data_IF_693547923390
#
_entry.id   IF_693547923390
#
_cell.length_a   1.000
_cell.length_b   1.000
_cell.length_c   1.000
_cell.angle_alpha   90.00
_cell.angle_beta   90.00
_cell.angle_gamma   90.00
#
_symmetry.space_group_name_H-M   'P 1'
#
loop_
_entity.id
_entity.type
_entity.pdbx_description
1 polymer ?
#
# COMPACT_ATOMS: atom_id res chain seq x y z
N UNK A 1 -44.08 35.08 -25.25
CA UNK A 1 -43.96 33.88 -24.68
C UNK A 1 -42.29 33.30 -25.46
N UNK A 2 -41.63 33.74 -24.27
CA UNK A 2 -40.18 32.94 -24.50
C UNK A 2 -39.19 34.04 -23.04
N UNK A 3 -39.67 33.85 -21.66
CA UNK A 3 -38.98 34.38 -20.93
C UNK A 3 -39.00 33.56 -19.84
N UNK A 4 -38.40 32.28 -20.04
CA UNK A 4 -38.37 30.71 -19.04
C UNK A 4 -37.60 30.18 -19.50
N UNK A 5 -36.18 30.86 -20.01
CA UNK A 5 -35.16 29.80 -20.48
C UNK A 5 -33.73 31.03 -19.56
N UNK A 6 -34.40 31.85 -19.14
CA UNK A 6 -33.05 32.79 -18.58
C UNK A 6 -33.05 32.76 -16.79
N UNK A 7 -34.02 31.87 -16.05
CA UNK A 7 -33.80 31.81 -14.90
C UNK A 7 -33.22 30.79 -14.23
N UNK A 8 -32.80 29.60 -15.40
CA UNK A 8 -32.14 28.19 -15.02
C UNK A 8 -30.78 28.58 -14.62
N UNK A 9 -29.74 29.19 -14.69
CA UNK A 9 -28.24 29.33 -14.75
C UNK A 9 -27.64 30.24 -13.16
N UNK A 10 -28.91 30.62 -13.10
CA UNK A 10 -28.10 31.97 -11.67
C UNK A 10 -28.65 31.19 -10.35
N UNK A 11 -28.82 30.01 -9.80
CA UNK A 11 -28.59 29.36 -8.56
C UNK A 11 -27.50 29.06 -7.89
N UNK A 12 -26.41 30.07 -7.73
CA UNK A 12 -25.15 29.88 -7.22
C UNK A 12 -25.23 28.53 -5.54
N UNK A 13 -24.88 27.72 -5.86
CA UNK A 13 -24.63 26.62 -5.04
C UNK A 13 -22.88 27.79 -4.35
N UNK A 14 -23.36 28.33 -3.34
CA UNK A 14 -22.21 29.30 -1.75
C UNK A 14 -21.88 27.74 -1.52
N UNK A 15 -20.95 27.28 -1.68
CA UNK A 15 -19.74 26.66 -1.44
C UNK A 15 -19.44 27.04 -0.11
N UNK A 16 -19.55 26.78 0.84
CA UNK A 16 -18.96 26.99 2.65
C UNK A 16 -17.67 26.36 2.39
N UNK A 17 -16.54 27.54 1.95
CA UNK A 17 -14.88 26.86 1.89
C UNK A 17 -14.71 26.43 3.60
N UNK A 18 -15.54 26.65 4.47
CA UNK A 18 -14.93 26.26 5.94
C UNK A 18 -15.11 24.96 6.38
N UNK A 19 -15.83 23.82 5.81
CA UNK A 19 -15.85 22.31 5.81
C UNK A 19 -14.85 21.82 5.81
N UNK A 20 -14.25 22.05 4.60
CA UNK A 20 -12.66 21.16 4.14
C UNK A 20 -11.69 20.91 4.95
N UNK A 21 -11.09 21.97 5.69
CA UNK A 21 -10.49 21.87 7.07
C UNK A 21 -10.62 20.98 8.08
N UNK A 22 -11.92 20.76 8.31
CA UNK A 22 -11.73 20.19 9.52
C UNK A 22 -11.80 18.12 9.15
N UNK A 23 -12.50 18.20 8.05
CA UNK A 23 -12.55 16.88 7.40
C UNK A 23 -11.35 15.51 6.83
N UNK A 24 -10.20 16.52 7.13
CA UNK A 24 -8.81 15.83 6.82
C UNK A 24 -7.91 15.40 7.92
N UNK A 25 -8.17 15.63 8.92
CA UNK A 25 -7.21 15.53 10.26
C UNK A 25 -8.23 14.10 10.83
N UNK A 26 -8.97 13.32 10.11
CA UNK A 26 -9.55 12.11 10.81
C UNK A 26 -9.95 10.75 10.14
N UNK A 27 -9.52 10.28 9.29
CA UNK A 27 -9.13 9.87 8.01
C UNK A 27 -8.33 8.33 7.97
N UNK A 28 -7.21 8.39 9.28
CA UNK A 28 -6.80 7.45 9.16
C UNK A 28 -7.06 6.26 9.27
N UNK A 29 -7.63 5.32 9.04
CA UNK A 29 -8.07 3.93 9.47
C UNK A 29 -7.13 3.29 9.89
N UNK A 30 -6.93 3.07 11.65
CA UNK A 30 -5.63 2.41 11.99
C UNK A 30 -5.79 0.90 11.87
N UNK A 31 -4.78 -0.03 10.85
CA UNK A 31 -4.38 -0.92 10.88
C UNK A 31 -4.00 -1.92 12.45
N UNK A 32 -4.63 -2.97 12.65
CA UNK A 32 -4.16 -3.55 14.55
C UNK A 32 -2.36 -4.22 13.75
N UNK A 33 -1.79 -4.30 14.81
CA UNK A 33 -0.62 -5.28 14.78
C UNK A 33 -0.81 -5.96 14.13
N UNK A 34 0.53 -6.70 13.25
CA UNK A 34 0.88 -8.15 12.90
C UNK A 34 1.30 -8.99 14.08
N UNK A 35 0.43 -9.84 13.99
CA UNK A 35 0.50 -11.13 15.22
C UNK A 35 1.29 -12.61 14.52
N UNK A 36 2.20 -12.98 14.88
CA UNK A 36 3.26 -13.98 14.31
C UNK A 36 2.27 -15.33 14.15
N UNK A 37 1.89 -16.08 12.94
CA UNK A 37 1.49 -17.31 13.55
C UNK A 37 3.10 -18.20 13.41
N UNK A 38 2.48 -18.95 14.48
CA UNK A 38 3.52 -20.02 14.48
C UNK A 38 3.06 -21.43 14.40
N UNK A 39 3.83 -21.91 13.37
CA UNK A 39 3.44 -23.48 13.21
C UNK A 39 1.79 -24.24 13.65
N UNK A 40 1.04 -23.75 12.61
CA UNK A 40 0.12 -24.84 11.77
C UNK A 40 0.22 -25.72 10.95
N UNK A 41 -0.16 -27.38 11.51
CA UNK A 41 -0.11 -28.54 10.62
C UNK A 41 -1.12 -28.42 9.36
N UNK A 42 -0.88 -28.94 7.85
CA UNK A 42 -1.65 -28.55 6.86
C UNK A 42 -3.14 -29.10 7.10
N UNK A 43 -3.71 -28.54 6.18
CA UNK A 43 -5.12 -28.10 5.84
C UNK A 43 -5.47 -28.89 5.37
N UNK A 44 -6.35 -30.07 4.84
CA UNK A 44 -6.61 -31.14 3.88
C UNK A 44 -6.63 -30.21 2.62
N UNK A 45 -6.69 -28.78 2.25
CA UNK A 45 -7.19 -28.36 0.73
C UNK A 45 -6.22 -27.27 0.56
N UNK A 46 -5.37 -27.42 0.89
CA UNK A 46 -4.33 -26.13 0.72
C UNK A 46 -4.45 -24.94 1.02
N UNK A 47 -5.06 -24.23 1.60
CA UNK A 47 -5.74 -23.09 2.06
C UNK A 47 -4.94 -23.25 3.05
N UNK A 48 -4.70 -23.16 3.82
CA UNK A 48 -3.12 -22.31 5.06
C UNK A 48 -2.17 -22.01 4.29
N UNK A 49 -1.49 -22.63 3.16
CA UNK A 49 -0.26 -22.12 2.32
C UNK A 49 -0.65 -20.99 1.40
N UNK A 50 -2.03 -21.01 0.93
CA UNK A 50 -3.04 -19.69 0.38
C UNK A 50 -2.68 -18.33 1.36
N UNK A 51 -3.18 -18.45 1.87
CA UNK A 51 -3.46 -17.52 3.00
C UNK A 51 -1.70 -17.05 4.17
N UNK A 52 -0.79 -17.60 3.67
CA UNK A 52 0.34 -17.25 4.08
C UNK A 52 0.44 -16.55 2.53
N UNK A 53 0.62 -17.11 1.71
CA UNK A 53 0.87 -16.33 0.43
C UNK A 53 -0.07 -14.87 0.23
N UNK A 54 -0.97 -14.18 0.97
CA UNK A 54 -2.01 -13.67 1.07
C UNK A 54 -1.58 -12.50 1.81
N UNK A 55 -0.82 -13.42 3.35
CA UNK A 55 -0.06 -12.12 4.20
C UNK A 55 1.11 -11.76 4.00
N UNK A 56 1.79 -12.30 2.77
CA UNK A 56 3.35 -11.84 2.15
C UNK A 56 2.93 -10.48 1.40
N UNK A 57 1.84 -10.29 0.81
CA UNK A 57 1.54 -9.45 -0.26
C UNK A 57 1.37 -8.44 0.44
N UNK A 58 0.15 -8.71 1.64
CA UNK A 58 -0.39 -7.62 2.04
C UNK A 58 0.44 -7.03 3.08
N UNK A 59 1.70 -7.90 3.61
CA UNK A 59 2.83 -7.01 4.44
C UNK A 59 3.55 -5.88 3.51
N UNK A 60 3.56 -6.51 2.22
CA UNK A 60 4.70 -5.42 1.12
C UNK A 60 3.85 -4.25 0.97
N UNK A 61 2.04 -4.39 0.62
CA UNK A 61 1.56 -3.42 0.25
C UNK A 61 1.64 -2.47 1.74
N UNK A 62 1.83 -2.53 2.65
CA UNK A 62 1.48 -2.09 3.99
C UNK A 62 3.07 -0.95 3.67
N UNK A 63 3.69 -1.84 3.67
CA UNK A 63 5.40 -0.95 3.50
C UNK A 63 5.38 -0.42 2.41
N UNK A 64 4.98 -0.82 1.36
CA UNK A 64 5.08 0.59 0.68
C UNK A 64 3.89 1.41 0.68
N UNK A 65 3.27 1.53 0.95
CA UNK A 65 2.39 2.51 1.84
C UNK A 65 3.02 3.77 2.56
N UNK A 66 3.49 2.62 3.22
CA UNK A 66 4.94 3.52 4.57
C UNK A 66 5.71 4.57 3.24
N UNK A 67 6.09 4.14 2.73
CA UNK A 67 7.09 4.78 1.51
C UNK A 67 6.70 5.69 1.00
N UNK A 68 5.44 5.52 0.40
CA UNK A 68 4.32 6.70 -0.20
C UNK A 68 4.08 7.98 0.96
N UNK A 69 3.87 7.52 2.00
CA UNK A 69 3.96 8.48 3.39
C UNK A 69 4.82 9.05 3.42
N UNK A 70 6.30 8.31 3.51
CA UNK A 70 7.68 9.12 3.73
C UNK A 70 8.00 10.03 2.64
N UNK A 71 7.41 8.99 1.29
CA UNK A 71 7.91 10.19 0.29
C UNK A 71 7.05 11.34 0.01
N UNK A 72 5.81 11.39 0.64
CA UNK A 72 5.09 12.67 0.44
C UNK A 72 5.54 13.40 1.82
N UNK A 73 5.76 13.39 2.80
CA UNK A 73 6.75 14.00 3.62
C UNK A 73 8.06 14.67 3.38
N UNK A 74 8.95 13.81 2.86
CA UNK A 74 10.17 14.17 1.97
C UNK A 74 9.94 15.50 1.12
N UNK A 75 8.70 14.98 0.19
CA UNK A 75 8.06 16.11 -0.74
C UNK A 75 8.05 17.26 -0.27
N UNK A 76 6.78 17.59 0.81
CA UNK A 76 6.14 18.51 1.30
C UNK A 76 8.17 19.14 2.12
N UNK A 77 8.61 18.63 3.10
CA UNK A 77 9.94 19.58 3.29
C UNK A 77 10.66 20.17 2.35
N UNK A 78 10.92 19.35 1.29
CA UNK A 78 11.70 20.18 0.12
C UNK A 78 10.67 21.09 -0.28
N UNK A 79 9.71 21.58 -0.58
CA UNK A 79 9.03 22.71 -0.87
C UNK A 79 9.37 23.88 0.06
N UNK A 80 9.93 23.81 1.60
CA UNK A 80 10.41 25.08 2.07
C UNK A 80 12.26 25.20 2.59
N UNK A 81 12.37 24.46 1.33
CA UNK A 81 13.84 24.65 1.18
C UNK A 81 14.36 24.71 0.15
N UNK A 82 15.36 25.72 0.22
CA UNK A 82 15.66 26.90 -0.99
C UNK A 82 17.77 26.76 -0.96
N UNK A 83 18.35 26.17 -0.05
CA UNK A 83 19.69 25.94 -0.13
C UNK A 83 20.02 24.63 -1.30
N UNK A 84 20.78 24.67 -2.25
CA UNK A 84 21.01 23.68 -3.06
C UNK A 84 21.49 22.59 -2.40
N UNK A 85 22.86 22.45 -1.54
CA UNK A 85 22.95 20.81 -0.76
C UNK A 85 21.92 20.54 -0.04
N UNK A 86 20.78 21.15 0.39
CA UNK A 86 20.02 20.63 1.69
C UNK A 86 18.85 19.91 0.07
N UNK A 87 18.63 20.45 -0.51
CA UNK A 87 18.10 20.25 -1.80
C UNK A 87 18.05 19.03 -2.35
N UNK A 88 19.76 18.95 -2.34
CA UNK A 88 20.32 17.78 -3.09
C UNK A 88 20.48 16.51 -2.32
N UNK A 89 20.27 16.85 -0.81
CA UNK A 89 20.16 15.66 -0.07
C UNK A 89 18.54 15.35 -0.15
N UNK A 90 17.97 15.94 0.37
CA UNK A 90 16.31 15.74 0.25
C UNK A 90 16.04 14.91 -0.96
N UNK A 91 16.12 15.25 -2.55
CA UNK A 91 16.47 13.99 -3.29
C UNK A 91 16.86 13.11 -3.70
N UNK A 92 18.26 13.17 -2.71
CA UNK A 92 18.90 11.36 -2.87
C UNK A 92 18.04 11.09 -2.24
N UNK A 93 17.26 11.41 -0.85
CA UNK A 93 16.09 10.06 0.21
C UNK A 93 15.11 10.06 -1.10
N UNK A 94 14.82 10.96 -1.83
CA UNK A 94 13.22 10.58 -2.50
C UNK A 94 13.68 9.62 -3.42
N UNK A 95 14.85 9.34 -4.08
CA UNK A 95 15.32 8.73 -4.92
C UNK A 95 15.19 7.44 -4.53
N UNK A 96 15.64 6.85 -3.39
CA UNK A 96 16.15 5.47 -2.30
C UNK A 96 14.76 5.45 -2.12
N UNK A 97 13.71 6.15 -1.51
CA UNK A 97 12.75 5.65 -1.20
C UNK A 97 11.59 5.23 -2.69
N UNK A 98 12.01 5.93 -3.68
CA UNK A 98 11.36 5.29 -4.70
C UNK A 98 11.64 4.28 -5.14
N UNK A 99 13.07 4.07 -5.12
CA UNK A 99 13.63 2.70 -5.83
C UNK A 99 13.35 1.56 -5.16
N UNK A 100 13.17 2.01 -3.51
CA UNK A 100 12.65 0.39 -2.63
C UNK A 100 11.30 0.37 -2.89
N UNK A 101 10.35 1.35 -3.34
CA UNK A 101 8.70 1.06 -3.44
C UNK A 101 9.00 0.22 -5.03
N UNK A 102 9.68 0.29 -6.18
CA UNK A 102 10.17 -0.11 -6.88
C UNK A 102 10.44 -1.82 -7.16
N UNK A 103 11.15 -1.94 -6.03
CA UNK A 103 11.52 -2.98 -5.79
C UNK A 103 10.66 -4.48 -5.30
N UNK A 104 9.87 -3.68 -3.97
CA UNK A 104 8.70 -3.88 -4.02
C UNK A 104 7.64 -4.33 -4.79
N UNK A 105 7.05 -3.09 -5.73
CA UNK A 105 5.95 -3.50 -6.75
C UNK A 105 6.41 -4.37 -7.90
N UNK A 106 7.59 -4.73 -8.00
CA UNK A 106 7.99 -6.07 -8.74
C UNK A 106 7.94 -7.16 -7.79
N UNK A 107 8.05 -7.09 -6.58
CA UNK A 107 7.60 -8.40 -5.16
C UNK A 107 6.33 -8.83 -5.06
N UNK A 108 5.52 -7.64 -5.50
CA UNK A 108 4.07 -7.97 -5.36
C UNK A 108 3.43 -8.56 -6.13
N UNK A 109 4.22 -8.08 -7.34
CA UNK A 109 3.56 -8.68 -9.04
C UNK A 109 3.68 -10.05 -9.16
N UNK A 110 5.29 -10.28 -8.66
CA UNK A 110 5.38 -11.63 -8.69
C UNK A 110 4.64 -12.87 -7.70
N UNK A 111 3.93 -11.90 -6.30
CA UNK A 111 3.36 -12.65 -5.80
C UNK A 111 1.71 -12.86 -6.16
N UNK A 112 1.54 -11.93 -6.84
CA UNK A 112 0.08 -11.52 -7.38
C UNK A 112 0.07 -13.30 -8.45
N UNK A 113 1.11 -13.25 -9.47
CA UNK A 113 1.04 -14.38 -10.45
C UNK A 113 1.18 -15.79 -9.52
N UNK A 114 1.77 -15.89 -8.50
CA UNK A 114 2.16 -16.76 -7.38
C UNK A 114 0.22 -17.58 -6.75
N UNK A 115 0.21 -16.20 -6.43
CA UNK A 115 -1.54 -16.74 -6.01
C UNK A 115 -2.02 -17.20 -6.96
N UNK A 116 -2.25 -16.03 -8.72
CA UNK A 116 -2.95 -16.86 -9.68
C UNK A 116 -3.01 -18.57 -10.15
N UNK A 117 -1.54 -18.71 -10.16
CA UNK A 117 -1.27 -20.04 -10.56
C UNK A 117 -1.65 -21.20 -9.28
N UNK A 118 -1.37 -20.45 -8.11
CA UNK A 118 -2.26 -21.01 -6.78
C UNK A 118 -3.26 -21.63 -6.91
N UNK A 119 -4.26 -20.54 -7.12
CA UNK A 119 -5.34 -20.94 -7.41
C UNK A 119 -6.21 -21.44 -8.82
N UNK A 120 -5.59 -21.45 -9.64
CA UNK A 120 -5.63 -22.29 -10.70
C UNK A 120 -5.17 -23.82 -10.44
N UNK A 121 -4.04 -24.08 -9.98
CA UNK A 121 -3.79 -25.77 -9.30
C UNK A 121 -4.74 -26.06 -7.97
N UNK A 122 -5.18 -25.24 -7.50
CA UNK A 122 -6.55 -25.60 -6.90
C UNK A 122 -8.13 -26.29 -6.96
N UNK A 123 -8.55 -25.43 -8.50
CA UNK A 123 -9.17 -26.08 -8.95
C UNK A 123 -9.19 -27.56 -9.69
N UNK A 124 -8.14 -27.92 -10.20
CA UNK A 124 -7.87 -29.47 -10.44
C UNK A 124 -7.87 -30.57 -8.58
N UNK A 125 -7.75 -29.95 -7.60
CA UNK A 125 -8.02 -30.88 -6.55
C UNK A 125 -9.95 -30.82 -6.32
N UNK A 126 -10.45 -31.87 -6.18
CA UNK A 126 -11.90 -33.31 -6.76
C UNK A 126 -12.49 -31.82 -5.16
N UNK A 127 -13.40 -31.16 -5.81
CA UNK A 127 -14.43 -30.20 -4.60
C UNK A 127 -14.04 -29.14 -3.89
N UNK A 128 -12.91 -28.65 -5.24
CA UNK A 128 -11.93 -26.99 -4.96
C UNK A 128 -12.50 -26.69 -6.56
N UNK A 129 -13.36 -27.56 -7.53
CA UNK A 129 -13.29 -26.73 -8.92
C UNK A 129 -14.01 -25.62 -8.69
N UNK A 130 -13.69 -24.77 -10.13
CA UNK A 130 -14.32 -23.38 -10.12
C UNK A 130 -16.10 -23.23 -9.65
N UNK A 131 -15.74 -22.08 -8.82
CA UNK A 131 -17.00 -21.72 -8.33
C UNK A 131 -18.08 -22.33 -7.47
N UNK A 132 -17.00 -23.30 -6.51
CA UNK A 132 -17.09 -23.75 -5.15
C UNK A 132 -17.09 -22.82 -4.10
N UNK A 133 -17.01 -23.11 -2.76
CA UNK A 133 -17.29 -22.02 -1.87
C UNK A 133 -15.50 -21.92 -1.47
N UNK A 134 -14.51 -23.04 -1.65
CA UNK A 134 -13.35 -22.20 -1.75
C UNK A 134 -12.44 -21.76 -2.75
N UNK A 135 -13.00 -22.11 -3.85
CA UNK A 135 -12.58 -21.68 -5.25
C UNK A 135 -13.35 -19.66 -5.40
N UNK A 136 -14.22 -19.77 -4.80
CA UNK A 136 -14.61 -18.13 -4.56
C UNK A 136 -13.86 -17.40 -3.65
N UNK A 137 -13.61 -18.18 -2.35
CA UNK A 137 -12.95 -17.16 -1.42
C UNK A 137 -11.44 -16.80 -1.43
N UNK A 138 -11.08 -18.16 -1.87
CA UNK A 138 -9.61 -17.47 -2.76
C UNK A 138 -9.38 -16.67 -3.94
N UNK A 139 -10.33 -16.80 -4.93
CA UNK A 139 -10.59 -15.47 -5.76
C UNK A 139 -10.76 -14.05 -5.31
N UNK A 140 -11.75 -14.43 -4.29
CA UNK A 140 -12.25 -12.86 -3.84
C UNK A 140 -10.72 -11.76 -2.68
N UNK A 141 -9.96 -13.09 -1.81
CA UNK A 141 -8.77 -12.61 -1.21
C UNK A 141 -8.02 -12.42 -2.15
N UNK A 142 -7.76 -12.75 -3.54
CA UNK A 142 -6.37 -12.28 -4.14
C UNK A 142 -7.26 -10.99 -4.89
N UNK A 143 -8.19 -11.07 -5.46
CA UNK A 143 -9.07 -9.70 -5.83
C UNK A 143 -8.72 -8.34 -5.07
N UNK A 144 -9.19 -8.81 -3.69
CA UNK A 144 -8.79 -8.26 -2.18
C UNK A 144 -7.48 -7.19 -2.32
N UNK A 145 -6.45 -8.20 -2.33
CA UNK A 145 -5.03 -7.72 -2.90
C UNK A 145 -4.61 -6.96 -4.01
N UNK A 146 -5.33 -7.11 -5.07
CA UNK A 146 -5.05 -6.53 -6.60
C UNK A 146 -5.58 -5.27 -6.15
N UNK A 147 -6.85 -5.07 -5.53
CA UNK A 147 -7.36 -3.99 -5.81
C UNK A 147 -6.83 -3.04 -4.56
N UNK A 148 -5.91 -3.27 -3.51
CA UNK A 148 -5.20 -2.69 -3.12
C UNK A 148 -4.15 -1.94 -3.76
N UNK A 149 -3.39 -3.00 -4.18
CA UNK A 149 -2.41 -2.77 -5.21
C UNK A 149 -2.87 -1.35 -6.17
N UNK A 150 -4.01 -1.49 -6.49
CA UNK A 150 -4.21 -0.79 -7.51
C UNK A 150 -4.69 0.51 -7.23
N UNK A 151 -5.47 1.01 -5.70
CA UNK A 151 -4.94 2.22 -4.87
C UNK A 151 -4.09 2.58 -4.69
N UNK A 152 -2.81 1.70 -4.37
CA UNK A 152 -1.68 2.68 -4.05
C UNK A 152 -0.68 2.98 -5.30
N UNK A 153 -0.72 2.48 -5.94
CA UNK A 153 -0.39 2.40 -7.62
C UNK A 153 -0.83 3.99 -8.10
N UNK A 154 -2.51 4.38 -7.94
CA UNK A 154 -3.14 5.70 -7.65
C UNK A 154 -2.84 6.61 -7.38
N UNK A 155 -2.24 6.43 -6.20
CA UNK A 155 -1.64 7.23 -4.78
C UNK A 155 -0.51 7.32 -5.13
N UNK A 156 0.44 7.10 -5.67
CA UNK A 156 2.09 7.00 -6.18
C UNK A 156 1.58 8.24 -7.37
N UNK A 157 0.97 7.49 -8.60
CA UNK A 157 0.88 8.40 -9.73
C UNK A 157 0.19 9.45 -9.59
N UNK A 158 -0.30 9.70 -8.61
CA UNK A 158 -1.14 11.66 -7.72
C UNK A 158 0.12 12.30 -7.44
N UNK A 159 0.54 11.40 -6.37
CA UNK A 159 2.03 12.11 -5.79
C UNK A 159 3.38 12.45 -6.73
N UNK A 160 3.09 11.57 -7.96
CA UNK A 160 4.21 12.02 -8.78
C UNK A 160 3.64 13.33 -9.42
N UNK A 161 2.41 13.73 -9.94
CA UNK A 161 1.90 15.02 -10.83
C UNK A 161 2.13 15.96 -9.96
N UNK A 162 1.51 16.06 -8.23
CA UNK A 162 1.66 17.01 -7.19
C UNK A 162 3.32 17.52 -7.57
N UNK A 163 4.11 16.60 -7.48
CA UNK A 163 5.95 16.65 -7.32
C UNK A 163 6.08 17.64 -8.41
N UNK A 164 5.92 17.10 -9.68
CA UNK A 164 6.41 17.85 -10.71
C UNK A 164 5.44 19.05 -11.26
N UNK A 165 4.08 19.39 -10.67
CA UNK A 165 3.26 20.68 -10.57
C UNK A 165 4.23 21.70 -9.62
N UNK A 166 4.21 21.07 -8.62
CA UNK A 166 5.20 21.66 -7.33
C UNK A 166 6.26 22.61 -7.90
N UNK A 167 7.57 21.59 -8.46
CA UNK A 167 8.77 22.02 -9.03
C UNK A 167 8.40 23.13 -10.66
N UNK A 168 7.51 22.67 -11.20
CA UNK A 168 7.01 23.97 -12.28
C UNK A 168 6.94 24.81 -11.49
N UNK A 169 6.05 25.01 -10.36
CA UNK A 169 5.86 26.42 -10.53
C UNK A 169 6.69 27.07 -9.46
N UNK A 170 7.75 26.43 -8.61
CA UNK A 170 8.51 26.78 -7.91
C UNK A 170 9.63 27.27 -9.33
N UNK A 171 10.12 27.01 -10.26
CA UNK A 171 10.87 27.09 -11.06
C UNK A 171 10.25 28.33 -11.99
N UNK A 172 9.14 28.71 -12.17
CA UNK A 172 8.11 29.88 -12.64
C UNK A 172 8.01 31.05 -11.80
N UNK A 173 8.01 30.65 -10.51
CA UNK A 173 8.33 31.79 -9.47
C UNK A 173 10.29 32.39 -9.45
N UNK A 174 10.76 31.15 -9.29
CA UNK A 174 12.34 31.93 -9.33
C UNK A 174 12.90 32.51 -10.31
N UNK A 175 12.37 31.80 -11.88
CA UNK A 175 12.54 32.64 -13.29
C UNK A 175 11.91 34.14 -13.17
N UNK A 176 10.18 34.45 -12.90
CA UNK A 176 9.87 35.85 -12.60
C UNK A 176 10.70 36.20 -11.50
N UNK A 177 11.90 35.99 -10.48
CA UNK A 177 12.11 36.91 -9.43
C UNK A 177 13.24 37.31 -10.12
N UNK A 178 14.15 36.52 -10.88
CA UNK A 178 15.34 36.58 -11.31
C UNK A 178 15.68 37.35 -12.75
N UNK A 179 14.58 37.13 -13.68
CA UNK A 179 14.85 37.76 -14.98
C UNK A 179 13.51 39.27 -14.86
N UNK A 180 12.40 39.28 -14.44
CA UNK A 180 11.55 40.29 -14.48
C UNK A 180 10.74 39.77 -14.94
N UNK A 181 10.50 38.51 -15.77
CA UNK A 181 9.37 38.33 -16.75
C UNK A 181 8.62 37.27 -16.29
N UNK A 182 7.18 37.29 -16.97
CA UNK A 182 6.68 36.10 -16.72
C UNK A 182 6.75 35.13 -17.66
N UNK A 183 7.41 33.67 -17.45
CA UNK A 183 7.46 32.35 -18.17
C UNK A 183 6.42 32.31 -18.93
N UNK A 184 6.20 31.92 -20.28
CA UNK A 184 5.68 30.71 -20.44
C UNK A 184 5.19 29.48 -20.50
N UNK A 185 4.49 28.69 -20.98
CA UNK A 185 4.34 26.97 -20.10
C UNK A 185 5.90 26.62 -21.47
N UNK A 186 6.16 26.92 -22.53
CA UNK A 186 7.06 26.81 -23.30
C UNK A 186 8.18 26.76 -22.77
N UNK A 187 8.36 27.92 -22.44
CA UNK A 187 9.91 28.71 -22.01
C UNK A 187 10.10 27.57 -20.53
N UNK A 188 9.13 27.30 -19.62
CA UNK A 188 9.32 26.20 -18.82
C UNK A 188 9.83 25.15 -19.07
N UNK A 189 8.99 24.65 -19.87
CA UNK A 189 9.08 23.13 -20.32
C UNK A 189 10.73 23.35 -21.17
N UNK A 190 11.22 24.19 -22.29
CA UNK A 190 12.25 24.48 -22.56
C UNK A 190 13.61 24.45 -21.32
N UNK A 191 13.51 25.13 -20.70
CA UNK A 191 14.40 24.99 -19.15
C UNK A 191 14.76 23.73 -18.79
N UNK A 192 13.27 23.03 -18.50
CA UNK A 192 13.21 21.28 -18.23
C UNK A 192 13.90 20.53 -18.79
N UNK A 193 13.78 20.93 -20.29
CA UNK A 193 14.03 19.94 -21.18
C UNK A 193 15.92 20.04 -21.66
N UNK A 194 16.26 21.64 -22.20
CA UNK A 194 17.02 21.90 -21.93
C UNK A 194 18.68 21.90 -21.19
N UNK A 195 18.05 22.55 -19.90
CA UNK A 195 18.74 22.86 -18.95
C UNK A 195 19.65 24.24 -19.41
N UNK A 196 18.91 24.72 -20.04
CA UNK A 196 19.66 25.95 -19.96
C UNK A 196 19.76 27.54 -18.78
N UNK A 197 19.99 26.73 -17.71
CA UNK A 197 20.28 27.77 -16.42
C UNK A 197 21.12 28.68 -16.84
N UNK A 198 22.30 28.49 -17.68
CA UNK A 198 23.41 29.22 -17.74
C UNK A 198 23.13 30.86 -18.82
N UNK A 199 22.30 29.96 -19.51
CA UNK A 199 22.08 31.72 -19.90
C UNK A 199 20.73 32.46 -19.17
N UNK A 200 19.84 32.26 -18.58
CA UNK A 200 19.28 32.06 -17.40
C UNK A 200 20.37 32.96 -16.64
N UNK A 201 21.43 32.43 -16.08
CA UNK A 201 21.78 32.98 -15.43
C UNK A 201 22.70 34.15 -15.93
N UNK A 202 22.96 34.28 -16.82
CA UNK A 202 23.71 35.64 -17.92
C UNK A 202 23.27 36.55 -17.69
N UNK A 203 22.11 36.62 -18.59
CA UNK A 203 21.09 37.74 -18.38
C UNK A 203 20.81 38.09 -16.92
N UNK A 204 20.67 38.01 -15.82
CA UNK A 204 20.10 38.24 -14.43
C UNK A 204 21.15 38.79 -13.92
N UNK A 205 22.64 37.98 -13.87
CA UNK A 205 24.24 38.98 -13.47
C UNK A 205 24.47 40.16 -14.34
N UNK A 206 23.75 40.49 -15.09
CA UNK A 206 23.19 42.11 -15.83
C UNK A 206 22.70 42.81 -15.30
N UNK A 207 21.67 42.29 -14.90
CA UNK A 207 20.15 43.12 -14.20
C UNK A 207 20.69 42.90 -12.35
N UNK A 208 20.76 42.14 -12.10
CA UNK A 208 20.52 41.87 -10.57
C UNK A 208 21.88 42.17 -9.90
N UNK A 209 22.88 41.94 -10.38
CA UNK A 209 24.39 41.05 -10.07
C UNK A 209 24.47 39.59 -9.17
N UNK A 210 25.73 39.56 -8.64
CA UNK A 210 26.06 38.00 -9.09
C UNK A 210 25.58 37.52 -7.92
N UNK A 211 25.56 37.87 -6.83
CA UNK A 211 25.14 37.31 -5.18
C UNK A 211 23.77 36.25 -5.30
N UNK A 212 22.61 37.12 -4.84
CA UNK A 212 21.53 36.61 -5.11
C UNK A 212 21.38 35.73 -6.65
N UNK A 213 21.83 35.83 -7.25
CA UNK A 213 21.46 35.34 -8.96
C UNK A 213 21.77 33.90 -8.72
N UNK A 214 22.82 33.44 -8.47
CA UNK A 214 23.68 32.47 -8.27
C UNK A 214 23.17 31.21 -7.52
N UNK A 215 22.99 31.75 -6.53
CA UNK A 215 21.59 30.78 -5.72
C UNK A 215 20.70 30.28 -6.09
N UNK A 216 19.62 31.18 -6.55
CA UNK A 216 18.78 31.11 -7.13
C UNK A 216 18.70 30.40 -8.52
N UNK A 217 19.92 30.47 -9.36
CA UNK A 217 20.06 29.77 -10.56
C UNK A 217 20.49 28.13 -10.00
N UNK A 218 21.05 27.96 -9.04
CA UNK A 218 21.47 26.90 -8.53
C UNK A 218 20.39 26.12 -7.62
N UNK A 219 19.11 26.79 -7.23
CA UNK A 219 18.09 26.55 -6.53
C UNK A 219 16.84 26.08 -7.92
N UNK A 220 17.44 26.66 -8.59
CA UNK A 220 15.98 26.10 -10.48
C UNK A 220 17.29 25.21 -10.58
N UNK A 221 18.43 25.11 -10.93
CA UNK A 221 18.80 23.52 -11.54
C UNK A 221 18.82 22.38 -10.66
N UNK A 222 18.68 22.30 -9.08
CA UNK A 222 18.30 21.15 -8.43
C UNK A 222 16.71 21.06 -8.17
N UNK A 223 16.26 21.77 -8.64
CA UNK A 223 14.68 21.77 -9.12
C UNK A 223 14.39 20.68 -10.40
N UNK A 224 14.96 21.37 -11.45
CA UNK A 224 15.21 20.91 -13.08
C UNK A 224 15.66 19.66 -13.09
N UNK A 225 16.84 19.26 -12.20
CA UNK A 225 17.72 17.65 -12.13
C UNK A 225 16.39 17.25 -11.22
N UNK A 226 15.63 17.23 -10.30
CA UNK A 226 14.87 16.76 -9.58
C UNK A 226 13.67 16.03 -10.03
N UNK A 227 12.86 17.21 -10.73
CA UNK A 227 12.26 16.64 -12.12
C UNK A 227 12.44 15.37 -13.06
N UNK A 228 13.47 15.49 -13.65
CA UNK A 228 13.96 14.20 -14.54
C UNK A 228 14.18 12.96 -13.77
N UNK A 229 14.86 13.20 -12.69
CA UNK A 229 14.64 12.46 -11.84
C UNK A 229 13.51 11.26 -11.47
N UNK A 230 12.92 12.50 -10.81
CA UNK A 230 11.25 12.07 -10.46
C UNK A 230 10.90 11.76 -11.87
N UNK A 231 10.34 11.94 -12.91
CA UNK A 231 10.04 11.22 -14.22
C UNK A 231 10.94 9.69 -14.43
N UNK A 232 12.02 9.89 -14.26
CA UNK A 232 12.63 8.79 -14.83
C UNK A 232 12.91 7.28 -13.77
N UNK A 233 12.34 7.77 -12.49
CA UNK A 233 12.33 6.60 -11.51
C UNK A 233 11.15 5.93 -11.53
N UNK A 234 10.01 7.00 -11.53
CA UNK A 234 8.46 6.88 -11.30
C UNK A 234 8.22 5.76 -12.73
N UNK A 235 8.59 6.29 -13.88
CA UNK A 235 8.57 5.39 -15.46
C UNK A 235 8.97 3.67 -15.11
N UNK A 236 10.09 3.74 -14.12
CA UNK A 236 10.29 2.18 -13.94
C UNK A 236 8.82 1.63 -13.13
N UNK A 237 8.86 2.45 -12.04
CA UNK A 237 7.45 1.83 -11.55
C UNK A 237 6.65 1.69 -12.07
N UNK A 238 6.04 2.89 -13.30
CA UNK A 238 4.94 3.05 -13.67
C UNK A 238 4.60 1.99 -14.61
N UNK A 239 5.71 1.33 -14.98
CA UNK A 239 5.72 -0.08 -16.15
C UNK A 239 5.10 -1.16 -15.30
N UNK A 240 5.77 -1.49 -14.72
CA UNK A 240 4.97 -2.24 -13.35
C UNK A 240 3.81 -2.33 -12.74
N UNK A 241 3.34 -0.90 -12.77
CA UNK A 241 2.15 -0.64 -12.41
C UNK A 241 1.30 -1.15 -13.33
N UNK A 242 1.63 -1.02 -14.63
CA UNK A 242 0.77 -1.17 -16.05
C UNK A 242 0.61 -2.87 -16.43
N UNK A 243 1.78 -3.12 -16.19
CA UNK A 243 1.87 -4.92 -15.73
C UNK A 243 0.55 -5.08 -14.59
N UNK A 244 0.17 -4.50 -13.64
CA UNK A 244 -0.37 -5.52 -12.47
C UNK A 244 -1.91 -4.92 -12.79
N UNK A 245 -1.66 -3.70 -13.58
CA UNK A 245 -3.25 -3.65 -14.15
C UNK A 245 -3.92 -4.76 -15.32
N UNK A 246 -2.38 -5.02 -16.05
CA UNK A 246 -3.82 -6.10 -16.70
C UNK A 246 -3.96 -7.03 -16.18
N UNK A 247 -3.28 -7.31 -14.78
CA UNK A 247 -3.61 -8.88 -13.54
C UNK A 247 -4.88 -8.45 -13.22
N UNK A 248 -4.97 -7.15 -12.75
CA UNK A 248 -6.78 -6.81 -12.49
C UNK A 248 -7.29 -6.20 -13.30
N UNK A 249 -7.42 -6.12 -14.49
CA UNK A 249 -8.23 -5.99 -15.74
C UNK A 249 -8.89 -6.95 -16.24
N UNK A 250 -7.90 -8.69 -16.20
CA UNK A 250 -8.48 -9.47 -16.83
C UNK A 250 -9.27 -10.40 -15.73
N UNK A 251 -9.72 -9.75 -15.05
CA UNK A 251 -10.88 -10.62 -14.23
C UNK A 251 -12.07 -9.76 -13.72
N UNK A 252 -12.80 -9.91 -14.34
CA UNK A 252 -14.25 -8.73 -14.93
C UNK A 252 -15.68 -10.33 -14.05
N UNK A 253 -16.32 -9.68 -13.74
CA UNK A 253 -17.72 -10.24 -13.39
C UNK A 253 -17.95 -10.62 -11.90
N UNK A 254 -17.38 -10.89 -10.78
CA UNK A 254 -17.40 -11.21 -9.45
C UNK A 254 -16.98 -10.04 -8.30
N UNK A 255 -16.75 -9.06 -9.25
CA UNK A 255 -16.42 -7.84 -8.05
C UNK A 255 -17.62 -7.15 -7.10
N UNK A 256 -18.86 -7.38 -7.38
CA UNK A 256 -19.80 -6.84 -6.17
C UNK A 256 -20.29 -7.35 -5.06
N UNK A 257 -19.41 -8.14 -4.58
CA UNK A 257 -20.00 -8.92 -3.30
C UNK A 257 -19.11 -9.06 -2.44
N UNK A 258 -17.63 -8.43 -2.98
CA UNK A 258 -16.41 -8.70 -2.14
C UNK A 258 -15.77 -8.28 -0.65
N UNK A 259 -16.71 -6.76 -0.61
CA UNK A 259 -16.15 -6.04 0.32
C UNK A 259 -16.86 -6.33 1.70
N UNK A 260 -17.71 -6.84 1.78
CA UNK A 260 -18.47 -7.36 3.21
C UNK A 260 -18.26 -8.76 3.52
N UNK A 261 -18.26 -9.91 2.73
CA UNK A 261 -18.22 -11.48 2.76
C UNK A 261 -16.12 -11.79 3.09
N UNK A 262 -15.32 -10.87 2.26
CA UNK A 262 -13.59 -11.07 2.69
C UNK A 262 -13.07 -10.59 4.48
N UNK A 263 -13.62 -9.09 4.51
CA UNK A 263 -13.26 -8.85 6.03
C UNK A 263 -13.52 -9.82 6.91
N UNK A 264 -14.89 -9.77 6.99
CA UNK A 264 -15.38 -11.35 7.72
C UNK A 264 -15.20 -12.71 7.54
N UNK A 265 -14.53 -12.94 6.22
CA UNK A 265 -14.35 -14.19 5.91
C UNK A 265 -12.25 -14.66 6.91
N UNK A 266 -11.56 -13.25 6.14
CA UNK A 266 -10.42 -13.06 6.86
C UNK A 266 -10.16 -13.31 8.01
N UNK A 267 -11.37 -12.45 9.05
CA UNK A 267 -11.17 -12.79 10.56
C UNK A 267 -11.50 -14.15 10.97
N UNK A 268 -12.68 -14.64 10.35
CA UNK A 268 -12.75 -15.86 11.20
C UNK A 268 -12.26 -16.71 10.90
N UNK A 269 -11.35 -17.24 9.46
CA UNK A 269 -10.43 -17.74 9.40
C UNK A 269 -8.99 -17.54 10.11
N UNK A 270 -8.62 -16.46 10.76
CA UNK A 270 -7.36 -15.81 11.00
C UNK A 270 -7.91 -16.19 13.10
N UNK A 271 -8.80 -16.09 13.51
CA UNK A 271 -9.44 -16.76 14.44
C UNK A 271 -9.40 -17.72 14.51
N UNK A 272 -10.27 -18.06 13.49
CA UNK A 272 -10.61 -20.32 13.59
C UNK A 272 -9.14 -20.74 13.75
N UNK A 273 -7.88 -19.98 13.35
CA UNK A 273 -6.98 -20.79 13.40
C UNK A 273 -6.34 -20.79 14.76
N UNK A 274 -6.82 -19.55 15.73
CA UNK A 274 -6.38 -19.93 16.86
C UNK A 274 -7.67 -20.69 17.55
N UNK A 275 -8.36 -20.66 17.42
CA UNK A 275 -9.47 -21.53 18.25
C UNK A 275 -9.02 -22.86 18.07
N UNK A 276 -8.75 -23.35 16.50
CA UNK A 276 -7.69 -24.64 16.38
C UNK A 276 -7.08 -24.79 17.42
N UNK A 277 -6.05 -24.38 17.34
CA UNK A 277 -4.86 -23.92 18.37
C UNK A 277 -5.40 -24.74 20.07
N UNK A 278 -6.27 -23.53 20.29
CA UNK A 278 -6.74 -24.22 21.86
C UNK A 278 -7.48 -25.17 21.72
N UNK A 279 -8.41 -25.80 21.12
CA UNK A 279 -8.75 -26.92 20.63
C UNK A 279 -7.52 -28.25 20.99
N UNK A 280 -6.61 -28.32 20.09
CA UNK A 280 -5.33 -29.10 20.02
C UNK A 280 -5.12 -29.23 21.51
N UNK A 281 -5.04 -27.97 22.06
CA UNK A 281 -4.31 -27.82 23.27
C UNK A 281 -5.27 -28.44 24.76
N UNK A 282 -6.68 -28.11 24.68
CA UNK A 282 -7.41 -29.02 25.34
C UNK A 282 -7.98 -30.20 25.07
N UNK A 283 -7.36 -30.75 24.12
CA UNK A 283 -7.41 -32.05 23.59
C UNK A 283 -6.00 -32.99 23.45
N UNK A 284 -5.26 -32.34 24.02
CA UNK A 284 -3.58 -33.24 24.53
C UNK A 284 -4.02 -32.96 26.31
N UNK A 285 -4.76 -32.03 26.59
CA UNK A 285 -5.08 -31.90 28.29
C UNK A 285 -6.02 -33.17 28.67
N UNK A 286 -7.50 -33.05 27.92
CA UNK A 286 -8.75 -34.09 28.13
C UNK A 286 -7.28 -35.80 28.58
N UNK A 287 -6.08 -35.85 27.12
CA UNK A 287 -5.89 -37.12 26.91
C UNK A 287 -4.93 -37.46 28.52
N UNK A 288 -4.56 -36.71 29.13
CA UNK A 288 -3.47 -36.31 30.57
C UNK A 288 -4.54 -36.52 31.64
N UNK A 289 -5.41 -35.72 31.35
CA UNK A 289 -6.35 -35.93 32.71
C UNK A 289 -7.19 -37.35 32.71
N UNK A 290 -7.51 -37.78 31.49
CA UNK A 290 -8.14 -39.07 31.51
C UNK A 290 -7.45 -40.35 31.80
N UNK A 291 -6.19 -40.59 31.56
CA UNK A 291 -5.05 -41.43 32.17
C UNK A 291 -5.21 -41.54 33.58
N UNK A 292 -4.63 -39.80 34.05
CA UNK A 292 -4.91 -39.95 35.67
C UNK A 292 -6.38 -40.54 36.21
N UNK A 293 -7.29 -40.27 35.97
CA UNK A 293 -9.05 -40.84 36.20
C UNK A 293 -8.64 -42.14 36.23
N UNK A 294 -8.18 -42.52 34.92
CA UNK A 294 -8.42 -44.26 35.02
C UNK A 294 -7.18 -44.84 35.97
N UNK A 295 -6.30 -44.41 36.37
CA UNK A 295 -5.24 -44.38 37.58
C UNK A 295 -5.89 -44.90 38.59
N UNK A 296 -6.25 -43.35 38.84
CA UNK A 296 -7.34 -43.71 40.66
C UNK A 296 -8.32 -44.63 40.38
N UNK A 297 -9.27 -44.93 39.62
CA UNK A 297 -10.31 -45.71 39.43
C UNK A 297 -9.64 -47.68 39.83
N UNK A 298 -8.32 -47.80 39.01
CA UNK A 298 -7.29 -48.80 39.53
C UNK A 298 -7.14 -48.45 40.99
N UNK A 299 -6.72 -47.99 41.63
CA UNK A 299 -6.29 -47.82 42.65
C UNK A 299 -7.43 -48.43 43.68
N UNK A 300 -8.55 -47.40 43.75
CA UNK A 300 -9.33 -47.92 44.18
C UNK A 300 -10.11 -49.06 44.21
N UNK A 301 -10.14 -49.84 43.19
CA UNK A 301 -10.56 -51.54 42.81
C UNK A 301 -9.48 -51.75 43.74
N UNK A 302 -8.26 -51.88 43.80
CA UNK A 302 -7.08 -52.85 44.28
C UNK A 302 -6.97 -52.39 45.57
N UNK A 303 -7.79 -51.52 46.40
CA UNK A 303 -8.07 -51.20 47.97
C UNK A 303 -9.32 -51.68 48.52
N UNK A 304 -10.47 -51.88 47.40
CA UNK A 304 -11.86 -52.35 48.14
C UNK A 304 -11.21 -53.93 47.91
N UNK A 305 -10.59 -54.90 46.92
CA UNK A 305 -9.89 -56.09 46.77
C UNK A 305 -9.09 -56.39 48.16
N UNK A 306 -8.18 -55.22 48.34
CA UNK A 306 -7.64 -55.57 49.73
C UNK A 306 -8.01 -55.70 50.78
N UNK A 307 -9.32 -55.05 51.05
CA UNK A 307 -10.06 -54.67 52.36
C UNK A 307 -10.82 -55.81 52.22
N UNK A 308 -11.44 -56.45 51.23
CA UNK A 308 -12.43 -57.63 51.29
C UNK A 308 -10.99 -59.08 51.82
N UNK A 309 -10.13 -58.87 51.09
CA UNK A 309 -8.88 -60.02 51.83
C UNK A 309 -8.43 -60.59 52.94
N UNK A 310 -8.44 -58.79 53.38
CA UNK A 310 -8.11 -59.12 54.70
C UNK A 310 -9.33 -59.45 55.91
N UNK A 311 -10.68 -59.16 54.81
CA UNK A 311 -11.93 -59.49 56.40
C UNK A 311 -12.00 -60.91 55.94
N UNK A 312 -11.67 -61.47 54.97
CA UNK A 312 -11.77 -63.09 54.68
C UNK A 312 -11.16 -64.00 55.24
N UNK A 313 -9.85 -63.54 55.53
CA UNK A 313 -8.53 -64.05 56.28
C UNK A 313 -8.62 -63.82 57.88
#
# INVERSE_FOLDING_TARGET
MNDLLARGLNRGVRYDEDDRQNDLENGVKHFPPSVQLTNMKANTDGMGDFLRHIEVVQAEVNKMNQQLVSLQNVNEKSKGVYRADELKALRAQMDAEIASATKRARFIKVKLEELDRSNIEHRQVRGCEAGTASDRQRISLTENQRKKVKELMDAFQSLRSKMVDGYKETIERRYYTITGEQADEETIENLISTGESETLLQQAIREQGRGPVLEAVREIQERLDGVKEIEKHMLELHAIFMDISVLVSAQGDMINDIESNVQRSYSYIKKGGEHLEVAKRYQMSKRRTTIICVLLLIIIIAILVLVLVLKFK
#
